data_IF_035892143732
#
_entry.id   IF_035892143732
#
_cell.length_a   1.000
_cell.length_b   1.000
_cell.length_c   1.000
_cell.angle_alpha   90.00
_cell.angle_beta   90.00
_cell.angle_gamma   90.00
#
_symmetry.space_group_name_H-M   'P 1'
#
loop_
_entity.id
_entity.type
_entity.pdbx_description
1 polymer ?
#
# COMPACT_ATOMS: atom_id res chain seq x y z
N UNK A 1 -6.97 -11.03 -6.42
CA UNK A 1 -7.02 -9.73 -6.71
C UNK A 1 -7.78 -8.66 -6.98
N UNK A 2 -8.77 -8.62 -7.48
CA UNK A 2 -9.58 -7.92 -8.02
C UNK A 2 -11.00 -7.98 -6.69
N UNK A 3 -10.93 -8.44 -5.86
CA UNK A 3 -11.99 -8.86 -4.49
C UNK A 3 -10.83 -7.78 -3.49
N UNK A 4 -9.86 -7.93 -3.64
CA UNK A 4 -8.72 -7.60 -2.84
C UNK A 4 -8.59 -5.89 -2.58
N UNK A 5 -8.65 -5.50 -4.25
CA UNK A 5 -9.03 -4.11 -4.37
C UNK A 5 -10.17 -3.38 -4.10
N UNK A 6 -11.61 -4.06 -4.68
CA UNK A 6 -13.14 -4.04 -3.88
C UNK A 6 -12.86 -3.81 -2.66
N UNK A 7 -12.62 -4.55 -1.48
CA UNK A 7 -12.72 -4.50 -0.22
C UNK A 7 -11.76 -3.36 0.21
N UNK A 8 -10.50 -3.51 -0.13
CA UNK A 8 -9.28 -2.65 0.42
C UNK A 8 -9.24 -0.79 -0.06
N UNK A 9 -10.11 -0.79 -0.99
CA UNK A 9 -10.00 -0.14 -1.95
C UNK A 9 -11.12 1.07 -2.51
N UNK A 10 -12.19 0.32 -3.46
CA UNK A 10 -13.07 1.04 -3.87
C UNK A 10 -14.06 0.96 -3.27
N UNK A 11 -14.85 -0.07 -2.59
CA UNK A 11 -15.63 0.17 -1.44
C UNK A 11 -15.69 1.16 -0.43
N UNK A 12 -14.14 1.38 0.31
CA UNK A 12 -14.20 2.05 1.31
C UNK A 12 -14.21 3.45 0.80
N UNK A 13 -13.98 3.85 -0.32
CA UNK A 13 -13.71 4.68 -0.80
C UNK A 13 -15.07 5.23 -1.34
N UNK A 14 -15.59 4.29 -2.40
CA UNK A 14 -17.08 4.80 -2.11
C UNK A 14 -18.12 5.31 -1.14
N UNK A 15 -18.15 4.75 0.00
CA UNK A 15 -17.93 4.78 1.56
C UNK A 15 -18.04 6.05 1.82
N UNK A 16 -16.78 6.17 2.02
CA UNK A 16 -16.15 7.99 2.57
C UNK A 16 -16.69 8.85 0.79
N UNK A 17 -17.15 8.32 -0.08
CA UNK A 17 -17.53 9.22 -0.69
C UNK A 17 -16.00 10.41 -1.32
N UNK A 18 -14.81 9.41 -1.27
CA UNK A 18 -13.71 10.01 -1.65
C UNK A 18 -13.53 10.31 -3.45
N UNK A 19 -13.36 11.41 -4.08
CA UNK A 19 -13.87 11.52 -5.36
C UNK A 19 -12.14 11.28 -5.86
N UNK A 20 -11.13 10.92 -5.50
CA UNK A 20 -9.98 11.14 -5.52
C UNK A 20 -9.06 9.55 -5.48
N UNK A 21 -9.72 8.82 -5.29
CA UNK A 21 -9.56 6.83 -4.39
C UNK A 21 -10.56 6.01 -5.08
N UNK A 22 -9.77 5.15 -4.94
CA UNK A 22 -10.62 3.43 -4.99
C UNK A 22 -11.35 3.60 -6.21
N UNK A 23 -10.50 4.10 -7.65
CA UNK A 23 -11.00 4.61 -9.32
C UNK A 23 -10.88 3.48 -9.75
N UNK A 24 -10.01 2.48 -9.47
CA UNK A 24 -8.95 1.23 -9.70
C UNK A 24 -8.10 1.87 -11.36
N UNK A 25 -7.69 1.25 -11.79
CA UNK A 25 -6.79 1.10 -13.00
C UNK A 25 -7.83 1.21 -14.06
N UNK A 26 -7.79 2.49 -15.02
CA UNK A 26 -8.26 3.13 -16.14
C UNK A 26 -7.80 4.25 -15.95
N UNK A 27 -7.69 4.52 -17.63
CA UNK A 27 -7.25 6.08 -18.10
C UNK A 27 -8.03 6.77 -17.63
N UNK A 28 -7.14 7.96 -17.30
CA UNK A 28 -8.16 9.14 -16.57
C UNK A 28 -8.42 9.26 -15.04
N UNK A 29 -7.79 8.26 -14.69
CA UNK A 29 -8.52 8.03 -13.08
C UNK A 29 -7.13 8.41 -12.48
N UNK A 30 -7.00 8.85 -11.19
CA UNK A 30 -6.29 9.22 -10.36
C UNK A 30 -5.09 8.26 -10.24
N UNK A 31 -3.73 8.47 -10.67
CA UNK A 31 -2.59 7.53 -10.68
C UNK A 31 -2.19 7.07 -8.54
N UNK A 32 -3.03 6.73 -8.18
CA UNK A 32 -2.99 5.83 -6.83
C UNK A 32 -3.05 4.71 -6.98
N UNK A 33 -1.76 4.07 -7.19
CA UNK A 33 -1.06 2.25 -7.30
C UNK A 33 -0.38 2.00 -6.19
N UNK A 34 -0.94 0.68 -5.92
CA UNK A 34 0.53 -0.31 -5.21
C UNK A 34 0.60 -0.96 -5.80
N UNK A 35 1.78 -1.28 -6.12
CA UNK A 35 2.38 -2.87 -6.84
C UNK A 35 3.18 -3.96 -5.44
N UNK A 36 2.33 -4.65 -5.71
CA UNK A 36 2.52 -5.65 -4.64
C UNK A 36 2.90 -7.10 -5.35
N UNK A 37 4.07 -7.45 -4.64
CA UNK A 37 5.07 -8.95 -5.30
C UNK A 37 4.44 -10.01 -4.17
N UNK A 38 3.54 -11.05 -4.60
CA UNK A 38 2.86 -11.61 -4.21
C UNK A 38 4.07 -13.33 -3.77
N UNK A 39 5.20 -13.59 -4.52
CA UNK A 39 5.91 -14.15 -4.20
C UNK A 39 7.07 -13.86 -3.13
N UNK A 40 7.22 -12.97 -2.46
CA UNK A 40 7.91 -13.08 -1.33
C UNK A 40 7.01 -13.56 -0.24
N UNK A 41 8.14 -13.95 1.06
CA UNK A 41 7.70 -14.72 2.13
C UNK A 41 8.36 -13.57 2.92
N UNK A 42 7.79 -12.73 4.25
CA UNK A 42 8.55 -12.39 5.54
C UNK A 42 8.29 -12.43 6.91
N UNK A 43 8.87 -12.50 7.24
CA UNK A 43 9.03 -12.79 8.88
C UNK A 43 8.38 -11.10 9.08
N UNK A 44 7.56 -11.24 10.14
CA UNK A 44 7.27 -9.99 11.03
C UNK A 44 8.06 -9.40 11.64
N UNK A 45 8.85 -8.47 11.99
CA UNK A 45 9.89 -7.78 12.75
C UNK A 45 9.27 -6.54 13.21
N UNK A 46 8.64 -6.78 14.54
CA UNK A 46 8.11 -5.50 15.21
C UNK A 46 9.19 -4.16 14.93
N UNK A 47 10.43 -4.29 15.35
CA UNK A 47 11.03 -3.18 15.06
C UNK A 47 11.89 -2.95 13.62
N UNK A 48 11.46 -3.93 12.86
CA UNK A 48 11.93 -3.52 11.33
C UNK A 48 10.54 -2.67 10.30
N UNK A 49 9.25 -1.92 11.14
CA UNK A 49 8.53 -1.25 10.73
C UNK A 49 8.59 0.13 10.76
N UNK A 50 8.10 0.75 9.09
CA UNK A 50 8.39 1.84 8.98
C UNK A 50 7.27 3.17 10.24
N UNK A 51 6.33 2.16 11.11
CA UNK A 51 5.56 2.54 11.89
C UNK A 51 6.46 3.28 13.30
N UNK A 52 5.73 3.98 13.86
CA UNK A 52 5.97 4.74 15.36
C UNK A 52 6.30 3.81 16.40
N UNK A 53 4.95 2.46 16.48
CA UNK A 53 4.72 1.63 17.21
C UNK A 53 5.21 0.13 16.95
N UNK A 54 5.75 -0.46 17.74
CA UNK A 54 6.33 -2.22 17.75
C UNK A 54 5.05 -2.56 18.17
N UNK A 55 3.76 -2.22 18.67
CA UNK A 55 3.13 -2.96 18.50
C UNK A 55 1.89 -3.54 17.65
N UNK A 56 2.35 -4.91 17.39
CA UNK A 56 1.55 -5.66 16.14
C UNK A 56 1.55 -6.84 16.36
N UNK A 57 -0.25 -7.52 16.22
CA UNK A 57 -0.14 -9.26 16.63
C UNK A 57 0.43 -9.68 16.16
N UNK A 58 1.37 -9.67 15.01
CA UNK A 58 1.84 -10.72 13.61
C UNK A 58 3.31 -10.67 14.16
N UNK A 59 4.07 -10.28 15.67
CA UNK A 59 4.82 -10.29 15.76
C UNK A 59 5.52 -11.83 15.37
N UNK A 60 6.61 -11.96 14.64
CA UNK A 60 7.14 -13.84 14.20
C UNK A 60 6.19 -14.24 13.50
N UNK A 61 5.02 -13.66 13.23
CA UNK A 61 4.62 -14.51 11.98
C UNK A 61 5.14 -14.38 10.97
N UNK A 62 5.30 -15.64 9.64
CA UNK A 62 5.68 -14.84 8.45
C UNK A 62 4.59 -14.65 7.50
N UNK A 63 4.20 -14.08 6.65
CA UNK A 63 3.19 -13.12 5.74
C UNK A 63 3.33 -13.37 4.60
N UNK A 64 2.27 -13.61 3.56
CA UNK A 64 2.97 -13.07 1.99
C UNK A 64 2.58 -12.08 1.54
N UNK A 65 3.92 -12.06 0.70
CA UNK A 65 3.70 -10.25 -0.39
C UNK A 65 4.69 -9.37 0.18
N UNK A 66 4.68 -8.78 -0.73
CA UNK A 66 5.38 -6.86 -0.38
C UNK A 66 4.78 -6.24 -1.16
N UNK A 67 4.85 -5.07 -0.44
CA UNK A 67 4.44 -3.91 -1.41
C UNK A 67 5.94 -3.23 -1.88
N UNK A 68 5.90 -3.26 -3.29
CA UNK A 68 7.43 -2.83 -3.90
C UNK A 68 7.18 -1.83 -4.33
N UNK A 69 5.85 -0.96 -4.61
CA UNK A 69 6.22 -0.08 -4.79
C UNK A 69 5.12 0.97 -4.28
N UNK A 70 4.71 2.47 -4.10
CA UNK A 70 3.68 3.11 -4.09
C UNK A 70 3.36 4.48 -4.79
N UNK A 71 2.62 4.74 -5.53
CA UNK A 71 2.56 5.98 -5.95
C UNK A 71 0.93 6.75 -5.37
N UNK A 72 1.53 7.98 -4.92
CA UNK A 72 -0.01 8.77 -4.52
C UNK A 72 0.33 9.88 -5.49
N UNK A 73 -1.07 9.88 -6.32
CA UNK A 73 -1.17 11.02 -7.53
C UNK A 73 -0.06 10.96 -8.79
N UNK A 74 0.67 10.03 -9.22
CA UNK A 74 1.93 9.67 -10.14
C UNK A 74 2.46 10.00 -9.15
N UNK A 75 3.19 10.41 -7.99
CA UNK A 75 4.62 10.68 -7.26
C UNK A 75 4.88 9.48 -6.79
N UNK A 76 5.96 8.50 -7.02
CA UNK A 76 6.29 7.75 -5.96
C UNK A 76 6.23 8.19 -4.23
N UNK A 77 5.97 7.17 -3.64
CA UNK A 77 5.79 7.38 -2.17
C UNK A 77 6.69 6.38 -1.37
N UNK A 78 7.25 4.94 -2.26
CA UNK A 78 8.18 3.59 -1.91
C UNK A 78 8.34 3.22 -3.29
N UNK A 79 9.21 2.44 -2.97
CA UNK A 79 9.94 2.30 -4.28
C UNK A 79 11.10 1.05 -3.97
N UNK A 80 11.32 0.18 -4.40
CA UNK A 80 12.03 -1.30 -4.02
C UNK A 80 11.74 -1.52 -2.62
N UNK A 81 10.22 -1.98 -2.37
CA UNK A 81 10.01 -1.87 -0.72
C UNK A 81 10.68 -0.65 0.23
N UNK A 82 11.13 0.60 -0.26
CA UNK A 82 11.39 1.06 0.97
C UNK A 82 10.79 2.63 0.31
N UNK A 83 10.25 3.49 1.64
CA UNK A 83 10.00 4.67 1.31
C UNK A 83 10.68 5.67 0.63
N UNK A 84 10.51 6.54 -0.10
CA UNK A 84 11.04 7.67 -0.69
C UNK A 84 11.08 8.76 0.55
N UNK A 85 12.52 9.43 0.15
CA UNK A 85 12.87 10.67 1.06
C UNK A 85 11.60 11.31 0.78
N UNK A 86 11.23 12.05 1.80
CA UNK A 86 10.09 12.95 1.99
C UNK A 86 10.74 14.33 0.73
N UNK A 87 9.46 15.26 -0.35
CA UNK A 87 10.15 15.52 -0.86
C UNK A 87 8.97 17.20 -0.30
N UNK A 88 10.20 18.00 0.28
CA UNK A 88 9.78 19.32 0.43
C UNK A 88 9.54 20.26 -0.16
N UNK A 89 8.26 20.80 -0.57
CA UNK A 89 8.20 21.47 -1.38
C UNK A 89 8.24 22.73 -1.41
#
# INVERSE_FOLDING_TARGET
>A
WRDLARAMSTAPALIGRLRDQGQGLSVGASANITVVDPSVRRLVDPRAQWTASTNTPYAGMELPGQVIATFLHGRPTVLGGAPTATQED
#
